data_IF_909769805734
#
_entry.id   IF_909769805734
#
_cell.length_a   1.000
_cell.length_b   1.000
_cell.length_c   1.000
_cell.angle_alpha   90.00
_cell.angle_beta   90.00
_cell.angle_gamma   90.00
#
_symmetry.space_group_name_H-M   'P 1'
#
loop_
_entity.id
_entity.type
_entity.pdbx_description
1 polymer ?
#
# COMPACT_ATOMS: atom_id res chain seq x y z
N UNK A 1 -26.72 52.14 30.16
CA UNK A 1 -26.62 51.05 29.14
C UNK A 1 -26.55 51.37 27.44
N UNK A 2 -25.48 51.07 27.59
CA UNK A 2 -25.30 51.00 25.83
C UNK A 2 -25.54 49.55 25.29
N UNK A 3 -26.70 49.87 24.62
CA UNK A 3 -26.70 48.45 23.78
C UNK A 3 -25.49 48.42 22.62
N UNK A 4 -25.03 47.59 22.70
CA UNK A 4 -24.06 47.29 21.61
C UNK A 4 -24.50 46.53 20.29
N UNK A 5 -24.52 47.56 19.48
CA UNK A 5 -25.17 47.41 18.08
C UNK A 5 -23.96 46.11 17.42
N UNK A 6 -25.21 45.04 17.66
CA UNK A 6 -24.35 44.18 16.30
C UNK A 6 -24.04 44.33 14.79
N UNK A 7 -22.58 44.73 14.57
CA UNK A 7 -22.33 45.09 13.69
C UNK A 7 -22.50 43.89 12.59
N UNK A 8 -23.83 43.85 11.48
CA UNK A 8 -24.25 42.92 10.30
C UNK A 8 -22.87 43.21 9.68
N UNK A 9 -22.51 41.53 9.18
CA UNK A 9 -21.78 41.96 7.92
C UNK A 9 -22.04 43.09 6.62
N UNK A 10 -20.99 43.60 6.29
CA UNK A 10 -21.08 44.38 4.94
C UNK A 10 -21.54 42.94 3.69
N UNK A 11 -22.58 43.79 3.14
CA UNK A 11 -23.12 42.88 1.93
C UNK A 11 -21.68 42.52 1.01
N UNK A 12 -20.84 43.80 0.82
CA UNK A 12 -19.66 43.08 0.22
C UNK A 12 -18.82 41.83 0.94
N UNK A 13 -18.96 42.19 2.06
CA UNK A 13 -18.05 40.92 3.02
C UNK A 13 -18.89 39.48 2.84
N UNK A 14 -20.74 39.74 2.83
CA UNK A 14 -21.25 38.51 2.24
C UNK A 14 -21.17 37.55 0.96
N UNK A 15 -21.19 38.52 0.19
CA UNK A 15 -21.11 37.78 -1.10
C UNK A 15 -19.64 37.38 -0.97
N UNK A 16 -18.57 38.22 -0.84
CA UNK A 16 -16.89 37.48 -0.57
C UNK A 16 -17.09 36.14 -0.08
N UNK A 17 -18.42 35.98 0.79
CA UNK A 17 -18.32 34.73 2.12
C UNK A 17 -18.73 33.39 1.45
N UNK A 18 -20.11 33.83 0.94
CA UNK A 18 -21.03 32.93 -0.58
C UNK A 18 -19.80 32.75 -1.65
N UNK A 19 -18.81 33.37 -2.63
CA UNK A 19 -18.03 32.69 -3.36
C UNK A 19 -17.27 31.96 -2.64
N UNK A 20 -16.47 31.67 -1.55
CA UNK A 20 -15.62 31.05 -0.76
C UNK A 20 -16.32 29.73 -0.29
N UNK A 21 -17.69 30.01 0.17
CA UNK A 21 -19.08 29.00 0.73
C UNK A 21 -18.77 27.82 -0.87
N UNK A 22 -19.15 28.54 -2.19
CA UNK A 22 -19.59 27.96 -2.89
C UNK A 22 -18.59 26.95 -3.65
N UNK A 23 -17.18 27.54 -3.56
CA UNK A 23 -16.09 27.08 -4.08
C UNK A 23 -15.77 26.07 -3.12
N UNK A 24 -15.99 26.11 -1.57
CA UNK A 24 -15.62 24.88 -0.78
C UNK A 24 -16.65 23.20 -0.62
N UNK A 25 -17.85 23.93 -1.32
CA UNK A 25 -19.09 22.95 -1.46
C UNK A 25 -18.44 22.68 -2.85
N UNK A 26 -18.17 23.44 -3.97
CA UNK A 26 -17.97 22.77 -5.21
C UNK A 26 -16.65 21.31 -4.79
N UNK A 27 -15.99 21.67 -3.86
CA UNK A 27 -14.86 21.05 -3.52
C UNK A 27 -15.46 19.54 -2.86
N UNK A 28 -16.25 19.59 -1.60
CA UNK A 28 -17.21 18.42 -1.12
C UNK A 28 -17.88 17.73 -1.63
N UNK A 29 -18.29 18.34 -2.56
CA UNK A 29 -19.49 17.68 -3.77
C UNK A 29 -18.45 16.59 -4.23
N UNK A 30 -17.25 17.01 -5.23
CA UNK A 30 -16.71 16.58 -5.94
C UNK A 30 -15.64 15.26 -5.08
N UNK A 31 -15.43 15.45 -3.45
CA UNK A 31 -14.40 14.59 -2.86
C UNK A 31 -15.65 14.31 -1.31
N UNK A 32 -16.47 13.42 -1.97
CA UNK A 32 -17.41 13.36 -0.53
C UNK A 32 -16.53 12.31 0.37
N UNK A 33 -15.68 11.96 0.65
CA UNK A 33 -14.10 11.55 1.35
C UNK A 33 -14.22 12.23 2.27
N UNK A 34 -14.09 13.52 2.45
CA UNK A 34 -13.48 14.67 2.84
C UNK A 34 -14.92 15.33 3.43
N UNK A 35 -15.01 14.22 4.38
CA UNK A 35 -16.21 14.87 5.63
C UNK A 35 -15.80 15.45 6.58
N UNK A 36 -15.82 16.56 6.36
CA UNK A 36 -15.40 17.46 7.55
C UNK A 36 -15.10 19.07 7.25
N UNK A 37 -15.03 19.27 5.94
CA UNK A 37 -14.89 20.41 4.91
C UNK A 37 -16.07 21.23 4.73
N UNK A 38 -17.74 20.21 5.62
CA UNK A 38 -19.08 21.01 5.88
C UNK A 38 -18.92 21.87 6.84
N UNK A 39 -18.10 21.51 7.27
CA UNK A 39 -18.24 23.36 8.72
C UNK A 39 -17.21 24.13 8.42
N UNK A 40 -16.56 23.89 7.20
CA UNK A 40 -15.58 25.16 6.82
C UNK A 40 -16.54 26.39 6.94
N UNK A 41 -17.55 26.20 5.91
CA UNK A 41 -18.58 27.71 5.49
C UNK A 41 -18.87 27.71 6.44
N UNK A 42 -19.31 27.22 7.99
CA UNK A 42 -19.93 27.67 9.28
C UNK A 42 -18.41 29.03 9.76
N UNK A 43 -17.46 28.25 9.92
CA UNK A 43 -16.46 29.17 10.66
C UNK A 43 -15.79 29.71 9.84
N UNK A 44 -15.89 30.12 8.38
CA UNK A 44 -15.68 31.65 7.78
C UNK A 44 -16.97 32.47 8.53
N UNK A 45 -18.16 32.28 8.48
CA UNK A 45 -19.12 32.83 8.53
C UNK A 45 -18.97 33.38 10.51
N UNK A 46 -18.77 32.54 11.31
CA UNK A 46 -18.49 32.95 12.79
C UNK A 46 -17.70 34.22 12.73
N UNK A 47 -18.22 35.22 14.26
CA UNK A 47 -16.83 36.18 14.43
C UNK A 47 -15.95 35.95 14.76
N UNK A 48 -15.17 36.73 15.02
CA UNK A 48 -13.42 36.45 14.27
C UNK A 48 -12.83 35.99 15.88
N UNK A 49 -13.31 36.61 16.99
CA UNK A 49 -12.76 36.11 18.15
C UNK A 49 -12.62 34.40 18.71
N UNK A 50 -14.28 33.76 18.20
CA UNK A 50 -14.53 32.53 17.74
C UNK A 50 -14.00 32.14 16.91
N UNK A 51 -13.03 32.22 15.80
CA UNK A 51 -12.95 32.08 14.69
C UNK A 51 -11.75 31.54 15.01
N UNK A 52 -10.57 32.87 15.96
CA UNK A 52 -9.57 32.22 16.25
C UNK A 52 -9.12 31.57 17.23
N UNK A 53 -10.26 31.07 17.61
CA UNK A 53 -10.11 29.45 19.09
C UNK A 53 -10.19 28.41 18.05
N UNK A 54 -11.39 28.07 17.64
CA UNK A 54 -12.03 27.41 17.31
C UNK A 54 -11.25 26.70 15.55
N UNK A 55 -10.88 27.92 14.65
CA UNK A 55 -10.22 27.01 13.66
C UNK A 55 -8.80 26.61 13.58
N UNK A 56 -7.79 27.59 14.32
CA UNK A 56 -6.63 26.60 14.17
C UNK A 56 -6.25 25.02 14.79
N UNK A 57 -7.12 24.34 15.71
CA UNK A 57 -7.00 23.00 16.38
C UNK A 57 -7.28 21.97 15.13
N UNK A 58 -8.91 22.44 14.39
CA UNK A 58 -9.11 22.00 13.16
C UNK A 58 -8.65 21.66 11.83
N UNK A 59 -7.80 23.09 11.41
CA UNK A 59 -6.62 23.12 10.45
C UNK A 59 -5.94 22.36 10.76
N UNK A 60 -5.33 22.10 11.98
CA UNK A 60 -4.25 20.88 12.14
C UNK A 60 -4.38 19.40 12.18
N UNK A 61 -5.81 19.03 12.54
CA UNK A 61 -6.44 17.86 12.15
C UNK A 61 -6.50 17.62 10.85
N UNK A 62 -7.06 18.52 10.30
CA UNK A 62 -7.04 18.69 8.58
C UNK A 62 -5.90 18.16 8.11
N UNK A 63 -4.49 19.12 8.31
CA UNK A 63 -3.36 18.73 7.90
C UNK A 63 -2.72 17.36 7.77
N UNK A 64 -2.95 16.83 9.52
CA UNK A 64 -2.80 15.54 10.07
C UNK A 64 -3.26 14.69 9.13
N UNK A 65 -4.68 14.90 8.74
CA UNK A 65 -5.38 13.58 7.77
C UNK A 65 -4.89 13.59 6.49
N UNK A 66 -4.98 14.37 6.08
CA UNK A 66 -4.37 14.69 4.79
C UNK A 66 -2.71 14.75 4.29
N UNK A 67 -2.14 14.53 5.32
CA UNK A 67 -0.78 13.52 5.38
C UNK A 67 -0.87 12.20 5.12
N UNK A 68 -2.22 11.57 5.71
CA UNK A 68 -2.18 10.01 5.97
C UNK A 68 -2.33 9.46 4.47
N UNK A 69 -1.31 8.39 4.50
CA UNK A 69 -0.88 7.42 3.35
C UNK A 69 -2.78 6.90 3.01
N UNK A 70 -3.55 6.85 3.88
CA UNK A 70 -4.69 5.98 3.55
C UNK A 70 -5.44 6.86 3.13
N UNK A 71 -5.62 7.99 3.55
CA UNK A 71 -6.69 9.36 3.62
C UNK A 71 -6.18 9.93 1.78
N UNK A 72 -4.91 9.95 1.72
CA UNK A 72 -4.28 10.14 -0.15
C UNK A 72 -4.52 8.99 -0.49
N UNK A 73 -4.70 7.59 -0.37
CA UNK A 73 -5.31 6.86 -1.17
C UNK A 73 -6.46 6.76 -1.73
N UNK A 74 -7.76 6.97 -0.37
CA UNK A 74 -8.77 7.30 -0.32
C UNK A 74 -9.50 8.56 -1.55
N UNK A 75 -8.40 9.88 -1.47
CA UNK A 75 -8.44 10.63 -2.45
C UNK A 75 -7.92 10.11 -3.92
N UNK A 76 -7.04 9.79 -4.06
CA UNK A 76 -6.60 9.18 -5.54
C UNK A 76 -7.55 8.05 -6.13
N UNK A 77 -8.35 7.47 -5.29
CA UNK A 77 -9.11 7.01 -5.88
C UNK A 77 -10.70 7.80 -6.34
N UNK A 78 -10.87 8.64 -5.29
CA UNK A 78 -12.04 9.73 -5.54
C UNK A 78 -11.93 10.45 -6.57
N UNK A 79 -10.70 10.73 -7.08
CA UNK A 79 -10.26 11.79 -7.92
C UNK A 79 -10.68 10.86 -9.46
N UNK A 80 -10.17 9.52 -9.29
CA UNK A 80 -9.92 8.58 -10.75
C UNK A 80 -11.34 8.42 -10.93
N UNK A 81 -12.51 8.55 -9.56
CA UNK A 81 -13.57 7.70 -10.30
C UNK A 81 -14.99 8.72 -10.32
N UNK A 82 -14.35 10.23 -9.88
CA UNK A 82 -14.84 10.97 -10.28
C UNK A 82 -14.53 11.56 -11.96
N UNK A 83 -13.78 10.97 -12.62
CA UNK A 83 -12.81 11.31 -14.05
C UNK A 83 -12.53 13.02 -14.31
N UNK A 84 -11.89 13.78 -12.89
CA UNK A 84 -11.49 14.57 -12.65
C UNK A 84 -10.08 14.76 -12.43
N UNK A 85 -8.94 15.56 -13.22
CA UNK A 85 -7.61 15.57 -13.55
C UNK A 85 -6.94 16.01 -12.34
N UNK A 86 -5.78 15.92 -11.52
CA UNK A 86 -5.49 16.70 -10.68
C UNK A 86 -5.02 18.12 -10.98
N UNK A 87 -4.41 18.00 -12.06
CA UNK A 87 -3.49 19.31 -12.83
C UNK A 87 -5.12 20.54 -13.26
N UNK A 88 -6.25 19.82 -13.25
CA UNK A 88 -7.15 20.97 -13.10
C UNK A 88 -7.85 21.10 -12.17
N UNK A 89 -7.93 20.20 -11.03
CA UNK A 89 -8.07 20.75 -9.23
C UNK A 89 -6.76 22.05 -8.73
N UNK A 90 -5.91 21.42 -9.20
CA UNK A 90 -4.54 22.28 -8.83
C UNK A 90 -4.72 23.92 -9.93
N UNK A 91 -5.07 24.36 -10.60
CA UNK A 91 -5.04 25.04 -11.29
C UNK A 91 -6.74 25.55 -10.59
N UNK A 92 -7.74 24.70 -10.35
CA UNK A 92 -8.77 25.74 -9.46
C UNK A 92 -8.82 26.33 -8.08
N UNK A 93 -7.64 25.33 -7.40
CA UNK A 93 -7.47 26.34 -6.51
C UNK A 93 -6.35 27.44 -6.71
N UNK A 94 -5.63 26.96 -7.18
CA UNK A 94 -4.47 28.03 -7.07
C UNK A 94 -5.22 29.96 -7.86
N UNK A 95 -6.13 29.54 -8.86
CA UNK A 95 -7.29 30.41 -9.12
C UNK A 95 -8.09 31.26 -7.93
N UNK A 96 -8.65 30.28 -6.75
CA UNK A 96 -9.45 30.86 -5.72
C UNK A 96 -8.53 31.25 -4.55
N UNK A 97 -7.11 31.04 -4.41
CA UNK A 97 -6.16 31.47 -3.79
C UNK A 97 -5.68 32.72 -4.15
N UNK A 98 -5.60 33.10 -5.64
CA UNK A 98 -5.23 34.49 -5.88
C UNK A 98 -6.61 35.40 -6.50
N UNK A 99 -7.98 34.65 -6.10
CA UNK A 99 -8.89 35.51 -6.07
C UNK A 99 -9.37 35.89 -4.66
N UNK A 100 -9.06 35.39 -3.38
CA UNK A 100 -8.93 35.59 -2.45
C UNK A 100 -7.85 37.13 -1.64
N UNK A 101 -6.83 36.71 -2.69
CA UNK A 101 -5.54 37.91 -2.10
C UNK A 101 -5.93 39.10 -3.14
N UNK A 102 -6.55 39.31 -3.96
CA UNK A 102 -7.25 40.12 -5.25
C UNK A 102 -8.32 40.84 -4.95
N UNK A 103 -9.35 39.78 -4.56
CA UNK A 103 -10.98 40.70 -4.85
C UNK A 103 -11.69 40.46 -3.60
N UNK A 104 -11.18 39.58 -2.61
CA UNK A 104 -11.94 39.54 -1.12
C UNK A 104 -11.23 40.80 -0.42
N UNK A 105 -11.49 41.82 -0.17
CA UNK A 105 -10.97 42.71 0.55
C UNK A 105 -11.49 42.78 1.98
N UNK A 106 -12.56 42.53 1.79
CA UNK A 106 -13.11 42.70 3.12
C UNK A 106 -13.12 41.60 3.89
N UNK A 107 -13.08 40.16 3.86
CA UNK A 107 -12.47 39.21 4.59
C UNK A 107 -11.30 39.59 5.48
N UNK A 108 -11.37 39.33 7.00
CA UNK A 108 -10.45 39.82 7.56
C UNK A 108 -9.49 38.28 7.34
N UNK A 109 -7.93 39.11 7.43
CA UNK A 109 -6.46 38.53 7.48
C UNK A 109 -6.60 36.80 8.07
N UNK A 110 -7.05 37.09 9.19
CA UNK A 110 -6.96 35.43 9.86
C UNK A 110 -7.84 34.27 8.92
N UNK A 111 -9.34 34.74 8.36
CA UNK A 111 -9.47 33.85 7.63
C UNK A 111 -9.37 33.57 6.42
N UNK A 112 -8.36 34.39 5.81
CA UNK A 112 -7.48 34.19 4.37
C UNK A 112 -6.47 33.41 4.56
N UNK A 113 -5.74 33.54 5.50
CA UNK A 113 -4.59 32.97 5.97
C UNK A 113 -5.05 31.56 6.17
N UNK A 114 -6.41 31.19 6.90
CA UNK A 114 -7.09 29.68 6.99
C UNK A 114 -7.30 29.50 5.91
N UNK A 115 -7.65 29.72 4.79
CA UNK A 115 -8.36 29.39 3.40
C UNK A 115 -7.31 28.71 2.73
N UNK A 116 -6.27 29.70 2.64
CA UNK A 116 -5.08 29.25 1.93
C UNK A 116 -4.17 28.40 2.02
N UNK A 117 -4.49 28.37 3.86
CA UNK A 117 -3.37 27.42 4.54
C UNK A 117 -4.41 25.43 4.17
N UNK A 118 -5.64 25.70 4.44
CA UNK A 118 -6.26 24.44 3.66
C UNK A 118 -6.31 24.16 1.96
N UNK A 119 -6.51 25.19 0.78
CA UNK A 119 -5.87 25.04 0.02
C UNK A 119 -4.60 24.35 -0.74
N UNK A 120 -3.58 25.26 0.16
CA UNK A 120 -2.30 24.98 0.28
C UNK A 120 -2.02 23.06 0.82
N UNK A 121 -2.38 22.64 1.75
CA UNK A 121 -2.57 21.28 2.31
C UNK A 121 -3.32 20.34 1.07
N UNK A 122 -4.14 21.04 0.54
CA UNK A 122 -5.08 20.90 -0.36
C UNK A 122 -4.22 19.99 -1.61
N UNK A 123 -3.92 21.08 -1.71
CA UNK A 123 -2.68 20.55 -3.72
C UNK A 123 -1.51 19.85 -3.24
N UNK A 124 -0.89 19.86 -1.77
CA UNK A 124 0.38 19.25 -1.70
C UNK A 124 -0.34 17.89 -2.18
N UNK A 125 -2.06 17.65 -0.86
CA UNK A 125 -1.91 15.95 -0.79
C UNK A 125 -2.31 15.71 -2.05
N UNK A 126 -2.75 17.08 -3.32
CA UNK A 126 -3.02 16.25 -4.38
C UNK A 126 -1.74 16.04 -5.61
N UNK A 127 -0.77 16.50 -5.18
CA UNK A 127 0.48 16.40 -5.75
C UNK A 127 1.23 15.57 -5.69
N UNK A 128 0.81 14.73 -4.16
CA UNK A 128 1.35 13.63 -3.44
C UNK A 128 0.51 12.72 -4.03
N UNK A 129 -1.03 12.46 -4.50
CA UNK A 129 -1.89 11.32 -5.09
C UNK A 129 -0.87 11.32 -6.58
N UNK A 130 -0.78 12.12 -7.15
CA UNK A 130 0.13 12.02 -8.78
C UNK A 130 0.78 10.53 -8.28
N UNK A 131 1.79 11.25 -7.67
CA UNK A 131 2.86 10.55 -7.12
C UNK A 131 2.50 8.70 -6.82
N UNK A 132 1.84 8.64 -5.94
CA UNK A 132 0.93 7.48 -5.21
C UNK A 132 0.21 6.96 -6.80
N UNK A 133 -0.77 7.69 -7.39
CA UNK A 133 -1.35 7.05 -8.47
C UNK A 133 -0.26 6.64 -9.66
N UNK A 134 0.64 7.28 -9.76
CA UNK A 134 1.99 6.90 -10.79
C UNK A 134 2.39 5.50 -10.15
N UNK A 135 2.32 4.79 -8.86
CA UNK A 135 2.95 4.05 -8.34
C UNK A 135 2.01 2.64 -7.72
N UNK A 136 0.12 3.11 -8.51
CA UNK A 136 -0.67 2.11 -7.99
C UNK A 136 -0.77 1.66 -9.18
N UNK A 137 -0.55 0.29 -9.14
CA UNK A 137 -0.73 -0.97 -10.29
C UNK A 137 -1.76 -1.52 -10.26
N UNK A 138 -2.78 -1.44 -10.98
CA UNK A 138 -4.24 -2.31 -11.36
C UNK A 138 -3.87 -3.47 -11.61
N UNK A 139 -4.34 -4.96 -10.86
CA UNK A 139 -4.04 -6.18 -11.53
C UNK A 139 -5.26 -6.59 -11.17
N UNK A 140 -6.02 -6.65 -12.61
CA UNK A 140 -7.42 -7.69 -12.31
C UNK A 140 -7.15 -9.07 -11.56
N UNK A 141 -8.09 -9.64 -10.89
CA UNK A 141 -7.89 -10.74 -10.45
C UNK A 141 -9.34 -11.26 -10.17
N UNK A 142 -9.27 -13.02 -10.63
CA UNK A 142 -10.24 -13.97 -10.66
C UNK A 142 -10.35 -14.68 -9.49
N UNK A 143 -11.34 -14.82 -8.60
CA UNK A 143 -11.21 -16.00 -7.60
C UNK A 143 -12.14 -16.89 -8.34
N UNK A 144 -11.34 -17.95 -8.62
CA UNK A 144 -11.32 -19.07 -9.25
C UNK A 144 -12.08 -20.12 -8.58
N UNK A 145 -12.02 -20.02 -7.21
CA UNK A 145 -12.48 -21.37 -6.07
C UNK A 145 -13.36 -20.47 -5.22
N UNK A 146 -14.57 -21.21 -4.26
CA UNK A 146 -15.05 -20.16 -3.28
C UNK A 146 -14.39 -19.97 -2.20
N UNK A 147 -13.83 -20.73 -1.78
CA UNK A 147 -12.80 -20.15 -0.59
C UNK A 147 -11.17 -19.06 -0.74
N UNK A 148 -11.42 -18.90 -2.32
CA UNK A 148 -9.94 -17.89 -2.58
C UNK A 148 -10.30 -16.51 -1.85
N UNK A 149 -9.36 -16.11 -1.58
CA UNK A 149 -9.85 -14.52 -0.96
C UNK A 149 -8.60 -13.69 -1.87
N UNK A 150 -8.99 -12.14 -2.25
CA UNK A 150 -8.43 -11.38 -2.75
C UNK A 150 -6.60 -11.52 -1.35
N UNK A 151 -5.35 -11.07 -2.02
CA UNK A 151 -4.55 -10.66 -1.54
C UNK A 151 -4.66 -9.42 -0.88
N UNK A 152 -4.42 -9.35 0.28
CA UNK A 152 -4.48 -8.27 1.50
C UNK A 152 -3.07 -7.76 2.12
N UNK A 153 -2.83 -6.84 2.20
CA UNK A 153 -1.53 -5.66 2.50
C UNK A 153 -2.24 -6.21 4.44
N UNK A 154 -1.42 -6.23 5.34
CA UNK A 154 -1.36 -6.35 6.53
C UNK A 154 -1.44 -5.04 7.38
N UNK A 155 -0.51 -4.37 6.37
CA UNK A 155 -0.35 -2.84 7.19
C UNK A 155 -0.55 -2.02 5.92
N UNK A 156 -0.70 -0.81 5.49
CA UNK A 156 -0.30 -0.02 4.51
C UNK A 156 0.65 0.68 3.37
N UNK A 157 1.95 -0.01 4.03
CA UNK A 157 3.42 0.07 3.68
C UNK A 157 3.90 -1.08 3.49
N UNK A 158 3.34 -2.06 3.83
CA UNK A 158 3.70 -3.69 3.33
C UNK A 158 3.95 -4.11 1.79
N UNK A 159 5.37 -4.38 1.22
CA UNK A 159 5.91 -4.61 0.32
C UNK A 159 4.85 -6.20 -0.36
N UNK A 160 4.37 -6.66 0.40
CA UNK A 160 3.91 -8.28 0.07
C UNK A 160 2.17 -8.16 0.48
N UNK A 161 1.72 -8.49 -0.20
CA UNK A 161 0.09 -9.04 0.32
C UNK A 161 0.12 -10.72 -0.08
N UNK A 162 -0.51 -10.91 1.68
CA UNK A 162 -0.48 -12.29 2.41
C UNK A 162 -1.56 -12.77 1.08
N UNK A 163 -1.68 -14.48 0.80
CA UNK A 163 -2.29 -15.44 0.23
C UNK A 163 -2.38 -16.43 1.14
N UNK A 164 -3.84 -16.98 0.42
CA UNK A 164 -4.37 -17.84 1.88
C UNK A 164 -4.34 -19.39 0.84
N UNK A 165 -4.59 -20.22 2.07
CA UNK A 165 -4.91 -21.90 1.62
C UNK A 165 -6.47 -21.72 1.34
N UNK A 166 -6.63 -22.24 0.54
CA UNK A 166 -8.31 -22.46 0.33
C UNK A 166 -8.69 -23.79 0.94
N UNK A 167 -8.02 -24.68 1.19
CA UNK A 167 -8.50 -26.04 1.71
C UNK A 167 -7.15 -26.24 2.90
N UNK A 168 -7.91 -26.77 3.58
CA UNK A 168 -6.90 -27.40 4.80
C UNK A 168 -5.88 -28.64 4.44
N UNK A 169 -4.77 -28.50 4.56
CA UNK A 169 -3.24 -29.47 4.24
C UNK A 169 -2.46 -30.16 5.16
N UNK A 170 -1.64 -30.83 4.68
CA UNK A 170 -0.50 -31.04 5.78
C UNK A 170 0.68 -31.67 4.80
N UNK A 171 1.75 -31.27 5.00
CA UNK A 171 3.32 -31.52 4.67
C UNK A 171 3.87 -32.40 5.33
N UNK A 172 4.16 -33.51 5.05
CA UNK A 172 4.93 -34.17 5.24
C UNK A 172 6.41 -34.09 5.71
N UNK A 173 7.48 -34.63 6.49
CA UNK A 173 9.00 -34.87 6.36
C UNK A 173 9.55 -34.79 4.56
N UNK A 174 10.24 -34.02 3.92
CA UNK A 174 10.64 -34.44 2.90
C UNK A 174 9.62 -33.90 1.73
N UNK A 175 8.26 -34.08 1.88
CA UNK A 175 7.11 -33.23 0.88
C UNK A 175 7.29 -32.49 0.70
N UNK A 176 7.19 -32.14 -0.79
CA UNK A 176 6.88 -31.11 -1.82
C UNK A 176 5.50 -31.41 -2.37
N UNK A 177 4.83 -29.68 -2.26
CA UNK A 177 3.53 -30.05 -2.99
C UNK A 177 2.80 -28.55 -3.35
N UNK A 178 2.33 -28.43 -4.50
CA UNK A 178 1.71 -27.06 -5.13
C UNK A 178 0.17 -27.14 -4.30
N UNK A 179 0.35 -25.77 -3.74
CA UNK A 179 -0.83 -25.56 -2.68
C UNK A 179 -1.31 -24.63 -3.61
N UNK A 180 -2.79 -24.83 -4.28
CA UNK A 180 -3.54 -23.82 -4.83
C UNK A 180 -4.35 -22.81 -3.71
N UNK A 181 -4.54 -22.09 -4.48
CA UNK A 181 -5.00 -20.22 -3.73
C UNK A 181 -6.26 -19.73 -4.23
N UNK A 182 -6.85 -20.68 -5.69
CA UNK A 182 -8.13 -20.45 -5.99
C UNK A 182 -7.96 -18.82 -6.68
N UNK A 183 -6.86 -18.48 -6.94
CA UNK A 183 -6.03 -17.25 -7.61
C UNK A 183 -5.88 -16.71 -8.97
N UNK A 184 -6.10 -16.17 -9.78
CA UNK A 184 -5.77 -16.25 -11.52
C UNK A 184 -5.74 -14.64 -11.69
N UNK A 185 -4.91 -13.89 -12.41
CA UNK A 185 -4.63 -12.30 -12.35
C UNK A 185 -4.60 -12.06 -13.61
N UNK A 186 -4.14 -10.80 -14.15
CA UNK A 186 -3.64 -10.27 -15.04
C UNK A 186 -2.87 -9.41 -14.76
N UNK A 187 -1.38 -9.46 -14.86
CA UNK A 187 -0.55 -8.62 -14.45
C UNK A 187 -0.30 -7.55 -15.64
N UNK A 188 -0.24 -6.70 -15.31
CA UNK A 188 0.15 -5.60 -16.93
C UNK A 188 2.05 -5.63 -17.51
N UNK A 189 1.42 -5.54 -18.48
CA UNK A 189 3.16 -5.83 -19.26
C UNK A 189 4.38 -4.93 -18.38
N UNK A 190 5.38 -5.87 -18.80
CA UNK A 190 6.38 -4.87 -17.83
C UNK A 190 6.55 -4.79 -16.01
N UNK A 191 5.56 -6.05 -15.36
CA UNK A 191 5.55 -6.12 -14.82
C UNK A 191 5.11 -7.70 -14.44
N UNK A 192 6.13 -8.18 -12.93
CA UNK A 192 5.62 -9.80 -12.72
C UNK A 192 5.04 -9.58 -11.40
N UNK A 193 4.54 -10.25 -10.57
CA UNK A 193 4.25 -10.77 -9.58
C UNK A 193 5.21 -12.38 -9.00
N UNK A 194 5.94 -11.53 -7.25
CA UNK A 194 6.54 -12.64 -7.08
C UNK A 194 6.10 -13.40 -5.85
N UNK A 195 5.85 -14.93 -5.95
CA UNK A 195 5.49 -15.27 -4.63
C UNK A 195 6.57 -15.96 -3.96
N UNK A 196 6.39 -15.03 -2.43
CA UNK A 196 7.54 -14.56 -1.32
C UNK A 196 7.31 -15.64 -0.25
N UNK A 197 7.98 -16.08 0.40
CA UNK A 197 7.57 -16.69 1.17
C UNK A 197 7.46 -15.52 3.35
N UNK A 198 6.93 -16.32 3.92
CA UNK A 198 6.23 -15.54 4.89
C UNK A 198 7.19 -15.68 5.83
N UNK A 199 8.12 -14.29 6.58
CA UNK A 199 8.90 -14.68 7.65
C UNK A 199 8.60 -15.50 8.68
N UNK A 200 7.15 -14.93 9.29
CA UNK A 200 6.64 -16.45 10.26
C UNK A 200 6.62 -17.40 10.12
N UNK A 201 6.66 -18.11 9.11
CA UNK A 201 6.74 -19.44 8.33
C UNK A 201 7.97 -20.18 8.54
N UNK A 202 8.92 -18.65 7.75
CA UNK A 202 10.01 -19.41 7.59
C UNK A 202 10.71 -19.72 8.79
N UNK A 203 10.55 -18.97 10.22
CA UNK A 203 11.08 -18.45 11.17
C UNK A 203 10.59 -19.85 12.27
N UNK A 204 9.56 -20.51 11.92
CA UNK A 204 8.57 -21.12 13.21
C UNK A 204 8.63 -22.84 12.66
N UNK A 205 9.18 -22.97 11.36
CA UNK A 205 8.97 -24.24 10.17
C UNK A 205 10.39 -24.66 9.78
N UNK A 206 10.29 -25.50 9.16
CA UNK A 206 11.54 -26.02 7.83
C UNK A 206 10.46 -25.95 6.41
N UNK A 207 9.47 -25.60 6.17
CA UNK A 207 9.24 -24.67 4.85
C UNK A 207 9.76 -23.94 4.40
N UNK A 208 10.13 -23.89 3.35
CA UNK A 208 10.73 -23.10 2.16
C UNK A 208 9.53 -23.26 0.61
N UNK A 209 9.78 -21.91 0.11
CA UNK A 209 9.19 -22.16 -1.04
C UNK A 209 10.53 -23.20 -2.00
N UNK A 210 9.77 -23.95 -2.94
CA UNK A 210 10.33 -25.23 -3.32
C UNK A 210 11.13 -24.53 -4.79
N UNK A 211 10.61 -23.29 -5.04
CA UNK A 211 11.21 -22.66 -6.53
C UNK A 211 11.25 -21.60 -6.57
N UNK A 212 11.95 -20.97 -4.93
CA UNK A 212 13.31 -19.52 -3.99
C UNK A 212 11.91 -19.13 -4.06
N UNK A 213 11.85 -17.08 -5.16
CA UNK A 213 11.20 -16.92 -5.65
C UNK A 213 10.60 -17.60 -6.22
N UNK A 214 8.96 -17.26 -6.33
CA UNK A 214 7.94 -18.05 -7.40
C UNK A 214 8.05 -17.12 -8.36
N UNK A 215 8.28 -16.90 -9.62
CA UNK A 215 7.55 -16.10 -10.63
C UNK A 215 6.46 -16.14 -11.43
N UNK A 216 5.55 -15.42 -11.13
CA UNK A 216 4.36 -14.88 -12.60
C UNK A 216 4.66 -14.03 -13.62
N UNK A 217 4.57 -14.58 -14.23
CA UNK A 217 4.81 -13.42 -15.65
C UNK A 217 3.59 -12.94 -15.82
N UNK A 218 3.63 -11.16 -16.68
CA UNK A 218 2.38 -10.83 -16.98
C UNK A 218 1.82 -11.76 -18.06
N UNK A 219 1.94 -12.77 -18.54
CA UNK A 219 1.62 -13.39 -20.11
C UNK A 219 0.55 -14.65 -19.18
N UNK A 220 0.71 -14.72 -18.10
CA UNK A 220 0.63 -15.69 -17.45
C UNK A 220 -1.10 -15.88 -16.81
N UNK A 221 -2.09 -16.76 -16.96
CA UNK A 221 -3.24 -16.57 -16.64
C UNK A 221 -4.34 -18.21 -16.18
N UNK A 222 -3.47 -18.80 -15.85
CA UNK A 222 -3.50 -19.92 -14.85
C UNK A 222 -3.65 -19.50 -13.62
N UNK A 223 -4.28 -20.68 -12.96
CA UNK A 223 -4.08 -20.72 -11.53
C UNK A 223 -2.63 -20.43 -10.67
N UNK A 224 -2.76 -19.18 -9.57
CA UNK A 224 -1.62 -19.10 -8.50
C UNK A 224 -1.53 -20.46 -7.76
N UNK A 225 -0.38 -21.30 -7.79
CA UNK A 225 0.00 -22.26 -6.70
C UNK A 225 1.46 -22.06 -5.92
N UNK A 226 1.26 -22.06 -4.77
CA UNK A 226 2.48 -21.56 -3.36
C UNK A 226 3.19 -22.95 -3.51
N UNK A 227 4.28 -23.38 -4.08
CA UNK A 227 5.20 -24.54 -3.73
C UNK A 227 5.66 -24.86 -2.72
N UNK A 228 4.81 -25.35 -1.90
CA UNK A 228 5.75 -25.94 -0.37
C UNK A 228 6.34 -26.94 -0.37
N UNK A 229 7.74 -26.89 0.45
CA UNK A 229 8.52 -27.92 0.42
C UNK A 229 8.92 -27.70 2.15
N UNK A 230 8.46 -29.23 3.09
CA UNK A 230 8.85 -29.87 4.04
C UNK A 230 10.30 -30.05 4.31
N UNK A 231 11.33 -29.57 4.17
CA UNK A 231 12.87 -29.88 4.33
C UNK A 231 12.97 -30.46 5.90
N UNK A 232 12.23 -30.94 6.72
CA UNK A 232 12.60 -31.50 7.98
C UNK A 232 13.05 -32.89 7.37
N UNK A 233 13.97 -33.76 7.51
CA UNK A 233 14.15 -35.15 7.52
C UNK A 233 12.87 -36.24 7.94
N UNK A 234 12.90 -36.65 6.89
CA UNK A 234 11.93 -38.18 6.93
C UNK A 234 12.20 -38.85 8.74
N UNK A 235 13.55 -39.30 8.83
CA UNK A 235 13.94 -40.28 9.86
C UNK A 235 15.22 -38.58 10.58
N UNK A 236 15.12 -38.05 11.66
CA UNK A 236 15.82 -37.22 12.45
C UNK A 236 16.70 -37.90 13.30
N UNK A 237 16.06 -39.10 13.92
CA UNK A 237 17.11 -39.52 15.05
C UNK A 237 17.17 -41.17 15.06
N UNK A 238 17.86 -42.01 15.01
CA UNK A 238 17.65 -43.52 15.22
C UNK A 238 18.94 -43.62 16.90
N UNK A 239 17.63 -44.34 17.54
CA UNK A 239 18.17 -44.84 19.12
C UNK A 239 18.32 -46.26 18.82
N UNK A 240 19.01 -46.62 19.04
CA UNK A 240 19.77 -47.88 19.36
C UNK A 240 20.93 -48.43 19.98
N UNK A 241 20.63 -49.73 20.52
CA UNK A 241 21.87 -50.59 21.40
C UNK A 241 22.66 -51.64 20.79
N UNK A 242 23.25 -52.01 21.16
CA UNK A 242 23.95 -53.72 20.51
C UNK A 242 23.53 -54.60 21.80
N UNK A 243 23.37 -55.49 21.04
CA UNK A 243 23.11 -56.77 21.56
C UNK A 243 24.34 -57.41 22.03
N UNK A 244 24.37 -58.24 22.93
CA UNK A 244 25.82 -59.28 23.44
C UNK A 244 26.46 -59.95 21.71
N UNK A 245 25.76 -59.99 21.13
CA UNK A 245 26.49 -60.52 19.96
C UNK A 245 27.08 -59.40 19.08
N UNK A 246 27.19 -58.41 19.79
CA UNK A 246 27.59 -56.82 19.05
C UNK A 246 26.45 -56.17 17.34
N UNK A 247 25.25 -57.10 17.51
CA UNK A 247 24.40 -56.61 16.75
C UNK A 247 23.31 -55.14 16.98
N UNK A 248 23.04 -54.39 16.07
CA UNK A 248 22.34 -53.43 16.76
C UNK A 248 21.05 -53.68 16.94
N UNK A 249 20.43 -53.15 17.51
CA UNK A 249 18.63 -53.22 17.91
C UNK A 249 18.19 -51.75 18.23
N UNK A 250 17.32 -51.66 16.95
CA UNK A 250 16.75 -50.45 17.02
C UNK A 250 15.92 -49.93 18.46
N UNK A 251 15.88 -49.12 19.08
CA UNK A 251 15.23 -48.89 20.49
C UNK A 251 13.81 -47.53 20.06
N UNK A 252 13.92 -46.97 18.59
CA UNK A 252 13.42 -46.37 18.65
C UNK A 252 14.25 -45.39 17.44
N UNK A 253 12.72 -44.43 16.20
CA UNK A 253 12.76 -43.86 15.35
C UNK A 253 12.21 -42.60 15.78
N UNK A 254 12.79 -41.54 15.72
CA UNK A 254 12.04 -39.82 15.54
C UNK A 254 12.48 -39.14 14.49
N UNK A 255 10.82 -38.89 13.71
CA UNK A 255 10.89 -38.50 12.32
C UNK A 255 10.87 -37.23 12.65
N UNK A 256 11.05 -36.43 11.29
CA UNK A 256 10.67 -35.00 11.23
C UNK A 256 9.07 -34.94 11.42
N UNK A 257 9.44 -33.31 11.74
CA UNK A 257 7.69 -32.82 11.90
C UNK A 257 7.23 -32.38 10.42
N UNK A 258 5.88 -32.87 10.50
CA UNK A 258 4.63 -32.09 9.59
C UNK A 258 4.01 -31.18 9.96
N UNK A 259 3.81 -30.09 9.36
CA UNK A 259 3.56 -28.91 9.16
C UNK A 259 1.70 -28.80 8.91
N UNK A 260 0.70 -28.62 9.60
CA UNK A 260 -0.31 -28.72 9.01
C UNK A 260 -1.14 -26.71 8.96
N UNK A 261 -1.74 -26.80 7.91
CA UNK A 261 -2.57 -25.53 7.58
C UNK A 261 -3.99 -26.12 7.71
N UNK A 262 -5.12 -25.02 8.40
CA UNK A 262 -5.85 -24.75 8.00
C UNK A 262 -6.50 -23.83 7.08
N UNK A 263 -7.59 -24.01 5.92
CA UNK A 263 -8.30 -22.91 5.34
C UNK A 263 -8.42 -21.92 5.29
N UNK A 264 -7.82 -20.73 4.62
CA UNK A 264 -7.79 -19.57 5.43
C UNK A 264 -6.30 -18.92 6.04
N UNK A 265 -5.53 -19.97 6.14
CA UNK A 265 -4.10 -19.75 6.65
C UNK A 265 -3.31 -18.94 5.79
N UNK A 266 -2.65 -18.14 6.14
CA UNK A 266 -1.96 -17.50 5.00
C UNK A 266 -0.30 -17.64 4.89
N UNK A 267 -0.21 -18.55 3.54
CA UNK A 267 0.86 -19.46 3.77
C UNK A 267 2.03 -18.68 2.33
N UNK A 268 1.50 -17.88 1.84
CA UNK A 268 2.78 -16.89 1.15
C UNK A 268 2.34 -15.98 1.23
N UNK A 269 3.21 -14.83 0.34
CA UNK A 269 2.68 -13.13 0.00
C UNK A 269 3.29 -12.58 -1.41
N UNK A 270 2.44 -12.09 -2.20
CA UNK A 270 2.78 -11.90 -3.42
C UNK A 270 3.02 -10.37 -3.31
N UNK A 271 4.04 -9.96 -4.07
CA UNK A 271 4.87 -8.56 -4.24
C UNK A 271 5.17 -8.34 -5.86
N UNK A 272 4.79 -7.43 -6.24
CA UNK A 272 5.07 -6.73 -7.38
C UNK A 272 5.96 -6.04 -7.91
N UNK A 273 6.61 -6.52 -8.73
CA UNK A 273 8.02 -5.45 -9.35
C UNK A 273 8.05 -4.86 -10.55
N UNK A 274 8.34 -3.90 -10.94
CA UNK A 274 8.55 -3.56 -12.06
C UNK A 274 9.88 -4.06 -12.73
N UNK A 275 9.43 -4.92 -14.13
CA UNK A 275 11.09 -5.77 -14.48
C UNK A 275 11.24 -4.91 -16.00
N UNK A 276 12.34 -4.27 -16.44
CA UNK A 276 13.19 -4.00 -17.03
C UNK A 276 13.38 -4.96 -18.21
N UNK A 277 13.29 -5.09 -19.65
CA UNK A 277 13.69 -6.02 -20.79
C UNK A 277 15.15 -6.16 -21.17
N UNK A 278 16.15 -7.08 -20.78
CA UNK A 278 17.38 -7.06 -21.01
C UNK A 278 17.49 -8.10 -22.31
N UNK A 279 18.33 -6.61 -23.44
CA UNK A 279 18.53 -7.35 -24.75
C UNK A 279 20.24 -7.76 -24.61
N UNK A 280 20.25 -8.89 -24.92
CA UNK A 280 21.55 -9.71 -24.46
C UNK A 280 22.07 -10.07 -26.19
N UNK A 281 23.27 -9.46 -26.68
CA UNK A 281 24.07 -9.30 -27.57
C UNK A 281 25.59 -9.93 -27.18
N UNK A 282 26.34 -10.69 -27.86
CA UNK A 282 27.76 -11.36 -28.03
C UNK A 282 28.47 -10.28 -27.93
N UNK A 283 29.35 -10.21 -27.21
CA UNK A 283 30.84 -9.06 -27.58
C UNK A 283 31.96 -10.14 -27.49
N UNK A 284 32.88 -9.78 -27.83
CA UNK A 284 34.02 -10.57 -27.94
C UNK A 284 34.59 -10.55 -26.09
N UNK A 285 35.07 -9.45 -26.41
CA UNK A 285 35.58 -9.57 -24.51
C UNK A 285 34.16 -8.66 -23.67
N UNK A 286 34.06 -9.08 -22.78
CA UNK A 286 33.13 -8.37 -21.62
C UNK A 286 34.00 -7.29 -20.31
N UNK A 287 35.51 -7.67 -20.17
CA UNK A 287 36.56 -7.78 -19.09
C UNK A 287 36.41 -5.92 -19.86
N UNK A 288 36.76 -5.25 -20.94
CA UNK A 288 36.49 -4.17 -21.98
C UNK A 288 35.52 -3.67 -21.60
N UNK A 289 34.46 -3.70 -21.02
CA UNK A 289 33.11 -3.19 -21.26
C UNK A 289 33.02 -2.93 -19.50
N UNK A 290 33.12 -1.42 -19.17
CA UNK A 290 32.58 -0.76 -17.83
C UNK A 290 34.20 -0.99 -16.78
N UNK A 291 33.75 -0.88 -15.74
CA UNK A 291 34.55 -1.20 -14.68
C UNK A 291 34.46 -2.98 -14.17
N UNK A 292 35.58 -3.72 -14.24
CA UNK A 292 35.92 -4.84 -13.91
C UNK A 292 36.61 -4.72 -12.59
N UNK A 293 36.03 -5.57 -11.58
CA UNK A 293 36.26 -5.15 -9.94
C UNK A 293 37.39 -6.59 -9.74
N UNK A 294 38.16 -7.59 -10.77
CA UNK A 294 38.86 -8.75 -11.13
C UNK A 294 38.60 -9.56 -9.66
N UNK A 295 37.24 -9.47 -9.35
CA UNK A 295 37.03 -10.38 -8.41
C UNK A 295 35.79 -11.57 -8.47
N UNK A 296 35.92 -13.32 -7.88
CA UNK A 296 34.18 -13.15 -7.96
C UNK A 296 34.57 -14.47 -6.40
N UNK A 297 33.90 -15.67 -6.46
CA UNK A 297 33.32 -16.09 -4.60
C UNK A 297 34.20 -16.40 -4.03
N UNK A 298 33.86 -15.47 -2.99
CA UNK A 298 34.83 -15.06 -1.72
C UNK A 298 36.17 -14.62 -2.26
N UNK A 299 36.42 -13.58 -3.49
CA UNK A 299 37.68 -13.08 -3.25
C UNK A 299 38.18 -11.43 -2.32
N UNK A 300 36.70 -11.58 -1.99
CA UNK A 300 36.55 -9.96 -0.79
C UNK A 300 37.09 -10.57 1.05
N UNK A 301 36.97 -11.47 1.47
CA UNK A 301 36.49 -12.15 2.45
C UNK A 301 37.61 -13.58 2.51
N UNK A 302 38.62 -14.04 3.59
CA UNK A 302 39.07 -15.19 3.85
C UNK A 302 37.95 -15.55 5.27
N UNK A 303 37.43 -16.47 5.11
CA UNK A 303 36.50 -17.09 6.56
C UNK A 303 37.35 -18.13 6.87
#
# INVERSE_FOLDING_TARGET
>A
MSEKIKEFPNKKTEKEVEVLKASLDAITEAMPELQGMEGMAALLSMPDEEFAIIAPPILMELEKSLNNINDKLILTQALNAGGMKAEDLLAAFSDVAYQIDEKMTSIPRPKKEFVKRVLGALCNAIADTEGIAKKIIQIPIELCHENAKIPTYAHPTDAGADIYAIEDFTLAPGESRIIPTGLKVAIPLGYELQVRARSGISAKTKLILANGVGTIDSSYRGEIGVILENIEPEIKNIRYTFNEAGKPIILGIDHGQSYTFSKGDRIAQLVLNEIPKAVFYQVENVEEIGENRNGGFGSTDKI
#
